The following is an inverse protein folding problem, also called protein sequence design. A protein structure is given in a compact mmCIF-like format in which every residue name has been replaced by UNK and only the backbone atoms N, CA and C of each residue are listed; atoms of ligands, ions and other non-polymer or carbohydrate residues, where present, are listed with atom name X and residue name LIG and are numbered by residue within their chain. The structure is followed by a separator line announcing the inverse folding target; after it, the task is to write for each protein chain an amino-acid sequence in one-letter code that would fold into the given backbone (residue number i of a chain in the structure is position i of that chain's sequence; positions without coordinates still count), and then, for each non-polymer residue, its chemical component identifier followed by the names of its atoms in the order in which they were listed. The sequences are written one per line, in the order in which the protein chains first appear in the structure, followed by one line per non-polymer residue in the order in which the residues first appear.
data_IF_804688645685
#
_entry.id   IF_804688645685
#
_cell.length_a   1.000
_cell.length_b   1.000
_cell.length_c   1.000
_cell.angle_alpha   90.00
_cell.angle_beta   90.00
_cell.angle_gamma   90.00
#
_symmetry.space_group_name_H-M   'P 1'
#
loop_
_entity.id
_entity.type
_entity.pdbx_description
1 polymer ?
#
# COMPACT_ATOMS: atom_id res chain seq x y z
N UNK A 1 19.41 77.53 -6.65
CA UNK A 1 20.59 76.33 -7.00
C UNK A 1 19.63 75.40 -5.61
N UNK A 2 19.42 74.18 -6.62
CA UNK A 2 18.90 73.16 -5.78
C UNK A 2 19.38 71.67 -5.64
N UNK A 3 19.95 71.22 -4.52
CA UNK A 3 20.35 70.17 -4.29
C UNK A 3 19.92 69.36 -4.77
N UNK A 4 20.68 68.14 -5.57
CA UNK A 4 20.50 66.89 -6.35
C UNK A 4 20.40 65.96 -4.81
N UNK A 5 19.84 65.29 -4.85
CA UNK A 5 19.71 63.51 -3.97
C UNK A 5 19.31 62.71 -4.55
N UNK A 6 20.81 61.82 -4.96
CA UNK A 6 20.94 60.63 -5.21
C UNK A 6 20.41 59.67 -4.56
N UNK A 7 19.12 58.92 -4.79
CA UNK A 7 18.87 57.91 -4.04
C UNK A 7 19.67 56.15 -4.59
N UNK A 8 20.87 56.23 -3.35
CA UNK A 8 20.83 54.84 -3.64
C UNK A 8 20.33 53.48 -3.38
N UNK A 9 20.21 52.92 -4.75
CA UNK A 9 18.96 51.94 -5.22
C UNK A 9 19.98 50.49 -3.35
N UNK A 10 19.67 50.32 -2.78
CA UNK A 10 19.51 49.13 -2.13
C UNK A 10 19.65 47.83 -2.99
N UNK A 11 20.58 47.02 -3.18
CA UNK A 11 20.12 45.44 -3.82
C UNK A 11 20.00 44.96 -2.20
N UNK A 12 19.27 44.81 -2.23
CA UNK A 12 18.84 43.57 -1.19
C UNK A 12 18.91 42.00 -1.88
N UNK A 13 19.73 41.64 -0.99
CA UNK A 13 20.68 39.92 -1.34
C UNK A 13 19.60 38.90 -0.63
N UNK A 14 18.64 38.54 -1.65
CA UNK A 14 17.54 37.28 -1.72
C UNK A 14 18.73 36.25 -1.23
N UNK A 15 18.46 36.34 0.18
CA UNK A 15 18.79 35.48 0.79
C UNK A 15 18.01 33.70 0.32
N UNK A 16 18.84 33.04 -0.11
CA UNK A 16 18.20 31.70 -0.25
C UNK A 16 18.19 30.95 0.67
N UNK A 17 17.07 30.85 1.77
CA UNK A 17 16.96 30.29 2.59
C UNK A 17 17.17 28.68 1.84
N UNK A 18 17.94 27.52 2.12
CA UNK A 18 18.46 26.56 2.20
C UNK A 18 17.76 25.66 2.95
N UNK A 19 16.59 25.38 3.01
CA UNK A 19 16.02 24.39 3.76
C UNK A 19 16.90 23.03 3.63
N UNK A 20 17.85 22.85 5.22
CA UNK A 20 18.66 21.98 5.70
C UNK A 20 17.83 21.02 5.13
N UNK A 21 17.97 19.71 4.27
CA UNK A 21 17.37 18.73 4.32
C UNK A 21 17.32 17.89 5.25
N UNK A 22 16.83 17.51 6.22
CA UNK A 22 16.68 16.80 7.40
C UNK A 22 17.41 14.86 7.15
N UNK A 23 17.86 14.64 7.34
CA UNK A 23 18.68 12.98 7.13
C UNK A 23 17.61 12.07 6.55
N UNK A 24 17.50 12.16 5.15
CA UNK A 24 16.73 11.45 4.18
C UNK A 24 16.98 10.02 4.56
N UNK A 25 17.14 9.50 5.59
CA UNK A 25 17.24 7.80 5.52
C UNK A 25 15.97 7.44 6.56
N UNK A 26 15.07 6.91 5.45
CA UNK A 26 13.50 6.39 6.17
C UNK A 26 13.82 5.13 6.93
N UNK A 27 14.54 5.78 8.14
CA UNK A 27 14.73 4.46 9.40
C UNK A 27 13.35 4.17 9.98
N UNK A 28 12.47 5.13 10.12
CA UNK A 28 10.84 4.50 10.48
C UNK A 28 10.46 3.21 9.53
N UNK A 29 10.65 3.95 7.97
CA UNK A 29 9.84 3.11 6.90
C UNK A 29 11.19 1.55 6.89
N UNK A 30 12.34 1.45 6.90
CA UNK A 30 12.88 0.49 7.60
C UNK A 30 12.51 -0.30 8.34
N UNK A 31 12.04 -0.06 9.64
CA UNK A 31 11.40 -0.41 11.33
C UNK A 31 10.64 -1.37 10.84
N UNK A 32 9.84 -0.69 10.39
CA UNK A 32 8.74 -0.90 10.17
C UNK A 32 8.76 -2.17 8.56
N UNK A 33 9.10 -2.55 7.84
CA UNK A 33 9.70 -3.30 6.86
C UNK A 33 9.89 -4.25 7.39
N UNK A 34 11.00 -4.02 8.50
CA UNK A 34 11.94 -5.32 9.14
C UNK A 34 11.16 -6.57 10.09
N UNK A 35 9.88 -5.27 10.59
CA UNK A 35 8.79 -6.14 11.30
C UNK A 35 8.13 -7.03 10.77
N UNK A 36 7.67 -6.36 9.40
CA UNK A 36 6.72 -6.85 8.78
C UNK A 36 7.58 -8.07 8.04
N UNK A 37 8.44 -8.01 7.80
CA UNK A 37 9.43 -9.20 7.05
C UNK A 37 9.06 -10.72 8.11
N UNK A 38 9.97 -10.26 9.24
CA UNK A 38 10.10 -11.14 10.82
C UNK A 38 8.16 -11.80 11.18
N UNK A 39 7.69 -10.92 10.40
CA UNK A 39 5.92 -11.32 10.91
C UNK A 39 5.62 -12.56 9.92
N UNK A 40 6.09 -12.34 7.99
CA UNK A 40 5.88 -13.13 7.72
C UNK A 40 6.84 -14.51 7.62
N UNK A 41 8.08 -14.55 8.15
CA UNK A 41 8.79 -15.34 8.80
C UNK A 41 8.34 -16.58 9.70
N UNK A 42 7.65 -15.54 10.45
CA UNK A 42 6.92 -16.29 11.90
C UNK A 42 5.67 -17.05 11.56
N UNK A 43 4.77 -16.26 10.45
CA UNK A 43 3.66 -16.71 9.31
C UNK A 43 4.13 -18.15 8.88
N UNK A 44 4.90 -18.07 8.35
CA UNK A 44 5.77 -19.46 7.74
C UNK A 44 6.25 -19.99 8.41
N UNK A 45 6.64 -20.33 9.19
CA UNK A 45 7.54 -21.25 10.49
C UNK A 45 6.06 -22.15 10.81
N UNK A 46 5.27 -21.22 10.93
CA UNK A 46 3.94 -22.11 12.04
C UNK A 46 3.27 -23.21 10.43
N UNK A 47 3.20 -22.94 9.02
CA UNK A 47 2.98 -23.21 8.01
C UNK A 47 3.06 -25.10 8.21
N UNK A 48 2.09 -25.79 7.71
CA UNK A 48 2.50 -27.45 7.72
C UNK A 48 2.37 -27.53 6.01
N UNK A 49 3.06 -28.17 5.02
CA UNK A 49 2.91 -28.13 3.33
C UNK A 49 1.96 -28.06 2.54
N UNK A 50 0.67 -28.23 3.22
CA UNK A 50 -0.55 -28.17 2.85
C UNK A 50 -1.00 -27.30 3.19
N UNK A 51 -0.74 -26.53 4.15
CA UNK A 51 -0.72 -24.70 3.97
C UNK A 51 -0.51 -23.96 2.92
N UNK A 52 0.35 -24.50 3.01
CA UNK A 52 1.57 -23.64 2.05
C UNK A 52 0.47 -23.34 0.70
N UNK A 53 0.07 -24.70 -0.04
CA UNK A 53 -0.80 -24.87 -0.45
C UNK A 53 -2.02 -24.34 -0.92
N UNK A 54 -2.69 -23.62 0.36
CA UNK A 54 -3.92 -23.27 0.20
C UNK A 54 -4.08 -22.00 -0.65
N UNK A 55 -4.79 -22.17 -1.43
CA UNK A 55 -5.44 -20.91 -2.47
C UNK A 55 -5.52 -19.89 -1.32
N UNK A 56 -5.57 -18.40 -2.26
CA UNK A 56 -5.72 -17.08 -1.58
C UNK A 56 -6.73 -16.06 -2.37
N UNK A 57 -7.21 -15.28 -1.33
CA UNK A 57 -7.65 -14.28 -2.86
C UNK A 57 -7.31 -13.28 -3.28
N UNK A 58 -5.77 -13.77 -3.74
CA UNK A 58 -5.58 -13.68 -5.27
C UNK A 58 -5.57 -14.02 -5.88
N UNK A 59 -6.29 -13.66 -7.41
CA UNK A 59 -6.31 -14.96 -8.67
C UNK A 59 -5.28 -15.48 -8.75
N UNK A 60 -5.63 -16.90 -8.66
CA UNK A 60 -4.36 -18.06 -9.36
C UNK A 60 -2.90 -18.07 -8.01
N UNK A 61 -3.08 -17.74 -7.45
CA UNK A 61 -2.07 -17.87 -6.36
C UNK A 61 -2.24 -18.25 -4.87
N UNK A 62 -1.35 -19.16 -4.63
CA UNK A 62 -1.26 -19.59 -3.05
C UNK A 62 -0.58 -18.84 -1.92
N UNK A 63 -0.58 -19.74 -0.73
CA UNK A 63 -0.04 -18.93 0.26
C UNK A 63 1.67 -18.84 0.08
N UNK A 64 1.81 -19.93 -0.80
CA UNK A 64 3.77 -20.29 -0.97
C UNK A 64 3.66 -19.01 -2.65
N UNK A 65 2.75 -18.59 -3.10
CA UNK A 65 2.90 -18.12 -4.45
C UNK A 65 2.97 -16.40 -3.75
N UNK A 66 2.39 -16.27 -2.79
CA UNK A 66 1.95 -15.14 -1.95
C UNK A 66 3.65 -14.60 -1.80
N UNK A 67 4.43 -15.72 -1.03
CA UNK A 67 5.47 -15.14 -0.44
C UNK A 67 6.90 -15.63 -1.60
N UNK A 68 6.44 -16.25 -2.72
CA UNK A 68 7.43 -16.38 -3.57
C UNK A 68 7.25 -15.34 -4.34
N UNK A 69 5.96 -14.46 -4.66
CA UNK A 69 6.30 -13.26 -5.50
C UNK A 69 7.12 -12.37 -4.35
N UNK A 70 7.20 -12.12 -2.99
CA UNK A 70 7.77 -11.18 -2.30
C UNK A 70 9.42 -11.60 -2.28
N UNK A 71 9.73 -12.57 -2.81
CA UNK A 71 11.14 -12.97 -3.08
C UNK A 71 11.51 -12.30 -4.27
N UNK A 72 10.85 -12.26 -5.15
CA UNK A 72 11.48 -12.29 -6.58
C UNK A 72 11.63 -10.96 -6.57
N UNK A 73 10.72 -9.92 -5.95
CA UNK A 73 10.53 -8.51 -5.76
C UNK A 73 12.14 -7.86 -4.56
N UNK A 74 12.01 -8.28 -3.66
CA UNK A 74 13.23 -8.11 -2.90
C UNK A 74 14.65 -8.41 -3.82
N UNK A 75 14.47 -9.72 -4.39
CA UNK A 75 15.83 -9.54 -5.33
C UNK A 75 15.91 -8.73 -6.33
N UNK A 76 15.09 -8.07 -6.68
CA UNK A 76 15.54 -7.04 -7.82
C UNK A 76 15.55 -5.97 -7.34
N UNK A 77 14.93 -5.55 -6.28
CA UNK A 77 14.94 -4.47 -5.46
C UNK A 77 16.63 -4.13 -4.77
N UNK A 78 17.44 -5.64 -4.65
CA UNK A 78 18.69 -5.91 -4.25
C UNK A 78 19.61 -5.76 -4.88
N UNK A 79 19.41 -5.55 -6.31
CA UNK A 79 20.05 -5.29 -7.75
C UNK A 79 20.48 -7.02 -8.16
N UNK A 80 19.94 -8.07 -7.55
CA UNK A 80 19.65 -9.25 -8.32
C UNK A 80 19.17 -9.18 -9.40
N UNK A 81 19.57 -10.61 -10.32
CA UNK A 81 19.11 -10.85 -11.79
C UNK A 81 17.47 -11.47 -11.04
N UNK A 82 16.29 -10.72 -11.99
CA UNK A 82 15.51 -11.68 -12.31
C UNK A 82 15.77 -13.13 -12.96
N UNK A 83 14.84 -13.92 -12.55
CA UNK A 83 14.99 -15.10 -13.28
C UNK A 83 14.54 -15.25 -14.90
N UNK A 84 15.33 -16.01 -15.40
CA UNK A 84 15.17 -16.42 -16.71
C UNK A 84 13.45 -17.08 -16.61
N UNK A 85 13.09 -17.87 -16.29
CA UNK A 85 12.07 -18.57 -16.42
C UNK A 85 10.99 -17.85 -16.64
N UNK A 86 9.92 -18.48 -17.71
CA UNK A 86 8.66 -18.05 -18.33
C UNK A 86 8.10 -18.98 -18.08
N UNK A 87 7.00 -18.44 -17.04
CA UNK A 87 5.83 -18.84 -16.73
C UNK A 87 4.63 -18.86 -17.79
N UNK A 88 3.64 -20.24 -17.87
CA UNK A 88 2.64 -20.29 -18.63
C UNK A 88 1.94 -19.12 -18.87
N UNK A 89 0.89 -18.59 -19.84
CA UNK A 89 0.06 -17.90 -20.08
C UNK A 89 -1.19 -18.37 -18.88
N UNK A 90 -1.84 -16.97 -18.15
CA UNK A 90 -2.48 -17.39 -17.13
C UNK A 90 -3.74 -16.29 -17.45
N UNK A 91 -5.67 -16.29 -17.72
CA UNK A 91 -6.00 -15.52 -17.71
C UNK A 91 -6.15 -14.29 -16.52
N UNK A 92 -5.76 -13.99 -15.50
CA UNK A 92 -5.88 -13.54 -14.00
C UNK A 92 -4.24 -12.75 -14.94
N UNK A 93 -3.84 -13.07 -15.64
CA UNK A 93 -2.39 -11.76 -15.89
C UNK A 93 -3.13 -11.25 -16.97
N UNK A 94 -2.55 -9.55 -16.50
CA UNK A 94 -3.44 -8.47 -16.94
C UNK A 94 -2.25 -7.45 -17.88
N UNK A 95 -1.21 -7.56 -17.16
CA UNK A 95 -0.08 -6.93 -17.55
C UNK A 95 1.64 -7.37 -17.36
N UNK A 96 2.05 -6.21 -18.13
CA UNK A 96 4.00 -6.77 -18.17
C UNK A 96 4.21 -7.13 -16.80
N UNK A 97 3.62 -6.32 -15.34
CA UNK A 97 4.08 -6.15 -14.02
C UNK A 97 3.64 -7.88 -13.50
N UNK A 98 2.42 -8.19 -13.96
CA UNK A 98 1.89 -9.46 -13.80
C UNK A 98 2.59 -10.73 -14.74
N UNK A 99 2.90 -10.21 -15.33
CA UNK A 99 3.88 -11.56 -16.32
C UNK A 99 5.30 -11.43 -15.40
N UNK A 100 5.74 -10.53 -15.14
CA UNK A 100 7.28 -10.70 -14.44
C UNK A 100 7.25 -10.96 -12.89
N UNK A 101 6.18 -10.95 -12.33
CA UNK A 101 5.80 -11.58 -11.06
C UNK A 101 5.22 -13.11 -10.80
N UNK A 102 4.43 -13.14 -12.08
CA UNK A 102 4.28 -14.94 -12.43
C UNK A 102 5.71 -15.36 -12.85
N UNK A 103 6.21 -15.15 -13.45
CA UNK A 103 7.22 -15.90 -13.47
C UNK A 103 8.61 -15.73 -12.62
N UNK A 104 8.68 -15.05 -11.72
CA UNK A 104 9.26 -15.13 -10.18
C UNK A 104 8.15 -16.50 -9.14
N UNK A 105 7.12 -16.15 -9.52
CA UNK A 105 6.08 -17.53 -8.55
C UNK A 105 6.02 -18.69 -9.28
N UNK A 106 6.50 -18.65 -10.59
CA UNK A 106 5.73 -20.33 -11.36
C UNK A 106 7.35 -20.51 -10.80
N UNK A 107 8.95 -20.57 -11.33
CA UNK A 107 9.73 -21.31 -10.75
C UNK A 107 9.93 -21.74 -9.64
N UNK A 108 9.42 -21.08 -8.46
CA UNK A 108 9.21 -21.17 -7.22
C UNK A 108 8.20 -22.84 -6.67
N UNK A 109 6.86 -22.47 -7.75
CA UNK A 109 5.94 -23.45 -7.39
C UNK A 109 6.09 -25.32 -7.12
N UNK A 110 7.39 -25.76 -7.94
CA UNK A 110 7.98 -27.38 -7.67
C UNK A 110 8.28 -26.97 -6.66
N UNK A 111 8.74 -26.29 -5.24
CA UNK A 111 9.40 -26.16 -4.68
C UNK A 111 8.43 -26.52 -2.88
N UNK A 112 9.55 -27.10 -1.79
CA UNK A 112 8.63 -26.91 -0.66
C UNK A 112 8.14 -25.43 -0.50
N UNK A 113 7.45 -25.43 0.93
CA UNK A 113 6.81 -24.56 1.92
C UNK A 113 8.50 -24.06 2.12
N UNK A 114 8.81 -24.87 2.47
CA UNK A 114 9.86 -25.07 3.68
C UNK A 114 11.01 -24.31 2.95
N UNK A 115 11.42 -24.58 1.81
CA UNK A 115 12.28 -24.42 0.68
C UNK A 115 12.32 -22.56 0.35
N UNK A 116 10.90 -22.65 0.12
CA UNK A 116 10.37 -21.06 -0.42
C UNK A 116 11.11 -20.17 1.09
N UNK A 117 9.98 -20.40 2.17
CA UNK A 117 10.56 -19.75 3.60
C UNK A 117 12.09 -19.85 3.94
N UNK A 118 13.06 -20.33 3.62
CA UNK A 118 14.11 -20.58 3.48
C UNK A 118 14.93 -19.29 2.64
N UNK A 119 14.72 -19.56 1.20
CA UNK A 119 14.78 -18.87 0.91
C UNK A 119 14.38 -17.31 0.72
N UNK A 120 13.08 -16.83 1.59
CA UNK A 120 12.32 -15.44 2.15
C UNK A 120 13.51 -15.06 3.48
N UNK A 121 13.66 -15.84 3.66
CA UNK A 121 14.49 -15.98 5.20
C UNK A 121 16.06 -14.56 5.03
N UNK A 122 16.86 -15.91 3.57
CA UNK A 122 17.74 -15.02 3.37
C UNK A 122 17.75 -13.96 2.56
N UNK A 123 17.03 -13.86 1.93
CA UNK A 123 16.35 -12.45 0.84
C UNK A 123 15.98 -11.49 1.74
N UNK A 124 15.33 -11.45 2.25
CA UNK A 124 14.68 -10.51 3.39
C UNK A 124 15.79 -10.17 4.02
N UNK A 125 16.91 -11.04 4.83
CA UNK A 125 17.66 -10.69 5.49
C UNK A 125 18.49 -9.48 5.26
N UNK A 126 19.07 -10.18 4.05
CA UNK A 126 19.99 -9.12 3.00
C UNK A 126 19.49 -7.75 2.25
N UNK A 127 18.33 -8.33 2.50
CA UNK A 127 17.83 -6.41 1.78
C UNK A 127 17.58 -5.51 2.84
N UNK A 128 17.54 -5.99 4.47
CA UNK A 128 17.00 -5.29 5.60
C UNK A 128 18.89 -4.70 6.25
N UNK A 129 19.79 -5.74 5.54
CA UNK A 129 21.58 -5.31 5.88
C UNK A 129 21.47 -4.38 5.02
N UNK A 130 20.99 -4.50 3.80
CA UNK A 130 21.36 -3.38 2.62
C UNK A 130 21.03 -2.30 2.76
N UNK A 131 19.25 -2.19 3.36
CA UNK A 131 19.05 -0.99 3.44
C UNK A 131 19.40 -0.20 4.92
N UNK A 132 19.95 -0.52 5.64
CA UNK A 132 20.64 -0.33 7.04
C UNK A 132 22.00 0.06 6.66
N UNK A 133 23.09 -0.30 5.54
CA UNK A 133 23.92 0.43 5.73
C UNK A 133 23.76 1.59 4.30
N UNK A 134 22.95 1.43 3.41
CA UNK A 134 22.76 2.61 2.26
C UNK A 134 23.28 3.96 3.03
N UNK A 135 23.24 4.86 2.16
CA UNK A 135 23.36 6.02 2.45
C UNK A 135 22.24 7.03 1.66
N UNK A 136 21.70 8.63 1.66
CA UNK A 136 21.10 8.98 1.42
C UNK A 136 20.65 9.32 0.23
N UNK A 137 21.78 9.16 -0.54
CA UNK A 137 22.12 9.07 -2.46
C UNK A 137 21.23 7.74 -2.90
N UNK A 138 21.32 6.46 -2.38
CA UNK A 138 20.83 5.36 -2.17
C UNK A 138 19.02 5.76 -2.49
N UNK A 139 18.27 6.19 -1.00
CA UNK A 139 17.28 6.40 -1.25
C UNK A 139 16.51 7.54 -2.15
N UNK A 140 17.58 8.79 -2.34
CA UNK A 140 17.05 9.63 -3.41
C UNK A 140 17.68 9.04 -5.12
N UNK A 141 17.50 7.96 -5.21
CA UNK A 141 17.89 6.86 -6.48
C UNK A 141 16.55 6.92 -7.43
N UNK A 142 16.49 7.61 -8.89
CA UNK A 142 15.29 8.00 -9.16
C UNK A 142 14.22 6.48 -9.75
N UNK A 143 13.24 6.28 -9.57
CA UNK A 143 13.04 5.35 -10.63
C UNK A 143 11.32 5.50 -10.52
N UNK A 144 10.62 4.78 -11.65
CA UNK A 144 9.16 4.56 -11.49
C UNK A 144 8.04 3.51 -10.73
N UNK A 145 8.07 4.16 -9.78
CA UNK A 145 6.42 3.91 -9.09
C UNK A 145 5.20 3.51 -9.86
N UNK A 146 4.07 2.72 -9.55
CA UNK A 146 2.91 2.51 -10.08
C UNK A 146 1.97 3.57 -9.96
N UNK A 147 2.85 4.83 -8.85
CA UNK A 147 1.88 6.30 -9.04
C UNK A 147 2.49 7.48 -9.79
N UNK A 148 3.75 6.54 -10.63
CA UNK A 148 4.30 7.50 -11.49
C UNK A 148 5.86 8.49 -11.01
N UNK A 149 6.69 8.87 -11.34
CA UNK A 149 8.22 8.91 -11.43
C UNK A 149 8.31 9.44 -9.75
N UNK A 150 9.29 8.54 -8.93
CA UNK A 150 9.72 8.49 -7.63
C UNK A 150 11.22 8.42 -7.34
N UNK A 151 11.17 7.63 -6.29
CA UNK A 151 12.73 7.64 -5.42
C UNK A 151 12.61 5.77 -4.84
N UNK A 152 13.61 5.28 -4.63
CA UNK A 152 13.72 4.37 -3.66
C UNK A 152 13.15 4.69 -2.48
N UNK A 153 13.38 5.47 -1.60
CA UNK A 153 13.05 6.00 -0.55
C UNK A 153 11.09 5.66 -0.54
N UNK A 154 10.74 6.61 -2.05
CA UNK A 154 9.24 6.59 -2.07
C UNK A 154 8.86 5.00 -1.84
N UNK A 155 9.41 4.14 -3.22
CA UNK A 155 9.35 2.52 -3.17
C UNK A 155 9.29 2.42 -1.73
N UNK A 156 9.87 2.56 -0.49
CA UNK A 156 10.07 1.72 1.04
C UNK A 156 8.17 1.76 1.50
N UNK A 157 7.73 2.71 0.90
CA UNK A 157 6.20 3.06 1.62
C UNK A 157 5.44 2.34 0.95
N UNK A 158 5.86 1.38 -0.62
CA UNK A 158 4.87 0.77 -1.35
C UNK A 158 5.30 -0.33 -0.81
N UNK A 159 6.70 -1.19 -0.67
CA UNK A 159 7.35 -2.32 -0.35
C UNK A 159 6.01 -2.49 1.24
N UNK A 160 6.08 -2.02 2.19
CA UNK A 160 5.65 -1.93 3.42
C UNK A 160 4.02 -2.46 3.16
N UNK A 161 3.22 -1.51 2.54
CA UNK A 161 1.86 -2.47 2.10
C UNK A 161 1.93 -3.35 1.41
N UNK A 162 2.68 -3.87 0.35
CA UNK A 162 2.90 -4.93 -0.54
C UNK A 162 3.21 -6.14 0.26
N UNK A 163 3.86 -6.33 1.30
CA UNK A 163 4.81 -7.34 2.08
C UNK A 163 3.26 -7.54 2.95
N UNK A 164 2.90 -6.01 3.60
CA UNK A 164 1.63 -6.23 4.79
C UNK A 164 0.49 -6.81 4.01
N UNK A 165 0.37 -6.43 2.88
CA UNK A 165 -1.38 -7.09 1.98
C UNK A 165 -1.32 -8.27 2.01
N UNK A 166 -0.06 -9.01 1.01
CA UNK A 166 0.49 -10.55 1.16
C UNK A 166 0.27 -11.22 2.67
N UNK A 167 0.58 -10.72 3.36
CA UNK A 167 0.89 -11.21 4.63
C UNK A 167 -0.58 -11.58 5.05
N UNK A 168 -1.67 -10.73 4.78
CA UNK A 168 -3.13 -10.51 5.49
C UNK A 168 -3.62 -12.07 4.08
N UNK A 169 -3.14 -11.83 2.55
CA UNK A 169 -3.84 -12.94 2.08
C UNK A 169 -3.33 -14.04 2.72
N UNK A 170 -2.28 -14.34 2.71
CA UNK A 170 -1.75 -15.67 3.41
C UNK A 170 -2.04 -15.98 5.06
N UNK A 171 -2.86 -15.13 6.04
CA UNK A 171 -3.09 -15.19 7.42
C UNK A 171 -5.03 -15.69 7.03
N UNK A 172 -5.31 -14.93 6.18
CA UNK A 172 -6.81 -15.15 5.79
C UNK A 172 -7.02 -16.81 4.82
N UNK A 173 -5.92 -17.29 4.32
CA UNK A 173 -6.33 -18.87 3.50
C UNK A 173 -5.39 -19.69 4.45
N UNK A 174 -5.17 -19.23 5.37
CA UNK A 174 -4.49 -20.25 6.46
C UNK A 174 -5.29 -20.51 7.50
N UNK A 175 -6.37 -19.43 7.84
CA UNK A 175 -7.54 -18.85 9.29
C UNK A 175 -6.56 -18.69 10.73
N UNK A 176 -4.89 -18.15 10.04
CA UNK A 176 -3.93 -17.92 11.55
C UNK A 176 -4.05 -16.16 11.38
N UNK A 177 -4.86 -15.99 12.79
CA UNK A 177 -4.75 -14.50 13.01
C UNK A 177 -3.77 -13.66 13.35
N UNK A 178 -3.57 -12.58 13.21
CA UNK A 178 -2.16 -11.64 13.24
C UNK A 178 -2.04 -10.80 12.60
N UNK A 179 -0.86 -10.08 13.42
CA UNK A 179 -0.55 -8.18 12.69
C UNK A 179 -1.47 -7.76 12.04
N UNK A 180 -2.94 -7.63 12.71
CA UNK A 180 -3.61 -6.78 12.16
C UNK A 180 -3.45 -5.15 12.20
N UNK A 181 -3.18 -4.94 12.98
CA UNK A 181 -2.69 -3.69 13.79
C UNK A 181 -1.07 -3.12 13.97
N UNK A 182 -0.94 -1.99 14.11
CA UNK A 182 0.75 -1.94 13.92
C UNK A 182 1.10 -0.90 12.81
N UNK A 183 2.67 -0.78 13.00
CA UNK A 183 2.64 0.38 12.23
C UNK A 183 2.76 0.04 10.59
N UNK A 184 2.74 -1.34 10.17
CA UNK A 184 2.17 -1.95 8.84
C UNK A 184 1.27 -1.44 8.31
N UNK A 185 0.27 -1.97 8.91
CA UNK A 185 -1.13 -2.22 9.27
C UNK A 185 -1.36 -0.74 8.74
N UNK A 186 -1.14 0.31 9.84
CA UNK A 186 -1.60 2.47 9.81
C UNK A 186 -1.41 2.45 8.67
N UNK A 187 0.84 2.21 8.36
CA UNK A 187 1.26 2.82 7.07
C UNK A 187 0.23 2.50 5.64
N UNK A 188 0.04 0.99 6.01
CA UNK A 188 -0.95 0.61 5.04
C UNK A 188 -2.40 1.23 4.55
N UNK A 189 -2.70 1.58 5.53
CA UNK A 189 -4.69 1.79 5.67
C UNK A 189 -4.33 3.45 5.42
N UNK A 190 -3.61 4.32 6.26
CA UNK A 190 -3.28 5.83 5.53
C UNK A 190 -2.86 5.82 3.81
N UNK A 191 -1.93 5.33 3.70
CA UNK A 191 -1.22 4.86 2.41
C UNK A 191 -3.23 4.78 1.24
N UNK A 192 -3.77 4.12 1.79
CA UNK A 192 -4.94 3.57 0.84
C UNK A 192 -6.04 5.20 1.04
N UNK A 193 -6.11 5.47 1.86
CA UNK A 193 -7.20 6.53 2.54
C UNK A 193 -6.78 7.64 1.33
N UNK A 194 -5.71 8.03 0.87
CA UNK A 194 -5.31 9.29 0.39
C UNK A 194 -5.89 9.04 -1.56
N UNK A 195 -6.65 7.99 -1.59
CA UNK A 195 -7.11 7.56 -2.81
C UNK A 195 -8.82 7.48 -2.62
N UNK A 196 -9.38 7.40 -1.46
CA UNK A 196 -10.77 8.09 -1.43
C UNK A 196 -11.08 8.54 -1.81
N UNK A 197 -10.71 9.85 -1.97
CA UNK A 197 -11.54 11.40 -2.44
C UNK A 197 -11.94 11.06 -4.11
N UNK A 198 -10.90 10.30 -5.24
CA UNK A 198 -11.05 9.59 -6.23
C UNK A 198 -12.04 8.37 -6.38
N UNK A 199 -12.57 8.31 -5.45
CA UNK A 199 -13.07 6.54 -5.55
C UNK A 199 -15.19 7.64 -4.51
N UNK A 200 -14.66 8.51 -3.62
CA UNK A 200 -16.33 8.94 -3.23
C UNK A 200 -16.04 9.87 -4.58
N UNK A 201 -15.69 11.04 -5.20
CA UNK A 201 -15.96 11.65 -6.01
C UNK A 201 -15.92 11.57 -7.68
N UNK A 202 -15.12 11.02 -8.05
CA UNK A 202 -15.37 10.73 -9.24
C UNK A 202 -15.93 9.37 -9.66
N UNK A 203 -15.64 8.12 -8.60
CA UNK A 203 -16.00 7.02 -9.25
C UNK A 203 -17.50 6.92 -8.93
N UNK A 204 -17.84 7.36 -7.28
CA UNK A 204 -19.42 7.27 -6.77
C UNK A 204 -20.20 8.45 -7.13
N UNK A 205 -19.49 9.52 -7.93
CA UNK A 205 -20.54 10.61 -8.57
C UNK A 205 -21.17 11.14 -7.30
N UNK A 206 -20.35 11.27 -6.40
CA UNK A 206 -21.04 12.12 -5.29
C UNK A 206 -21.92 13.55 -5.46
N UNK A 207 -22.54 14.30 -4.98
CA UNK A 207 -23.26 15.25 -5.53
C UNK A 207 -21.78 16.71 -4.77
N UNK A 208 -22.03 17.76 -5.13
CA UNK A 208 -21.54 18.78 -5.07
C UNK A 208 -22.49 18.90 -3.58
N UNK A 209 -21.50 20.08 -3.07
CA UNK A 209 -21.63 20.29 -1.15
C UNK A 209 -21.85 18.49 -0.58
N UNK A 210 -22.16 17.51 -0.90
CA UNK A 210 -22.84 16.16 -0.19
C UNK A 210 -21.10 15.63 0.48
N UNK A 211 -21.23 14.99 1.61
CA UNK A 211 -20.05 14.50 2.38
C UNK A 211 -20.72 12.91 2.39
N UNK A 212 -19.49 12.20 2.57
CA UNK A 212 -19.70 10.56 2.72
C UNK A 212 -18.38 10.83 4.11
N UNK A 213 -18.88 10.26 5.03
CA UNK A 213 -17.85 9.27 5.72
C UNK A 213 -16.78 8.13 5.44
N UNK A 214 -16.29 7.89 5.91
CA UNK A 214 -15.55 6.42 5.81
C UNK A 214 -15.14 6.35 7.18
N UNK A 215 -16.21 5.30 7.86
CA UNK A 215 -15.91 4.67 9.11
C UNK A 215 -14.61 3.74 9.42
N UNK A 216 -13.55 3.42 9.32
CA UNK A 216 -12.71 2.53 9.95
C UNK A 216 -12.72 1.84 11.11
N UNK A 217 -12.99 0.52 11.13
CA UNK A 217 -13.29 0.35 12.95
C UNK A 217 -12.00 -0.75 13.14
N UNK A 218 -12.02 -1.66 14.15
CA UNK A 218 -10.93 -2.55 14.26
C UNK A 218 -9.92 -2.32 15.07
N UNK A 219 -8.15 -3.05 14.27
CA UNK A 219 -7.48 -3.05 14.96
C UNK A 219 -6.35 -1.38 14.73
N UNK A 220 -7.29 -0.95 13.26
CA UNK A 220 -6.87 0.22 13.07
C UNK A 220 -7.88 0.77 12.78
N UNK A 221 -8.18 2.30 13.34
CA UNK A 221 -9.56 3.12 13.16
C UNK A 221 -9.29 4.25 12.85
N UNK A 222 -9.49 4.74 11.80
CA UNK A 222 -10.50 5.99 11.19
C UNK A 222 -11.50 6.44 10.52
N UNK A 223 -11.81 7.65 11.13
CA UNK A 223 -12.75 8.56 10.48
C UNK A 223 -12.20 9.16 9.66
N UNK A 224 -13.24 9.34 8.41
CA UNK A 224 -12.29 9.40 7.25
C UNK A 224 -13.53 10.82 6.80
N UNK A 225 -14.11 11.72 7.02
CA UNK A 225 -15.02 13.18 6.26
C UNK A 225 -14.91 13.12 5.20
N UNK A 226 -15.41 13.41 4.04
CA UNK A 226 -14.87 13.58 2.20
C UNK A 226 -15.93 14.61 1.77
N UNK A 227 -15.75 15.82 1.45
CA UNK A 227 -16.84 16.71 0.81
C UNK A 227 -16.28 17.03 -0.62
N UNK A 228 -17.21 16.69 -1.69
CA UNK A 228 -17.41 17.64 -2.43
C UNK A 228 -17.57 19.48 -2.46
N UNK A 229 -16.34 20.08 -3.00
CA UNK A 229 -16.05 21.01 -3.15
C UNK A 229 -15.62 21.95 -4.70
N UNK A 230 -16.35 22.36 -5.39
CA UNK A 230 -16.09 22.92 -6.83
C UNK A 230 -15.66 21.95 -7.35
N UNK A 231 -16.20 20.92 -7.69
CA UNK A 231 -16.40 19.77 -8.68
C UNK A 231 -15.36 18.61 -7.71
N UNK A 232 -14.35 18.47 -6.84
CA UNK A 232 -13.24 17.66 -5.99
C UNK A 232 -13.92 17.63 -4.76
N UNK A 233 -13.68 16.16 -4.75
CA UNK A 233 -13.70 15.55 -3.58
C UNK A 233 -12.19 15.65 -2.61
N UNK A 234 -12.27 15.86 -1.13
CA UNK A 234 -11.60 16.34 -0.71
C UNK A 234 -11.49 15.82 0.91
N UNK A 235 -11.04 15.26 1.19
CA UNK A 235 -10.59 14.96 2.60
C UNK A 235 -10.79 16.02 3.76
N UNK A 236 -11.82 16.21 4.93
CA UNK A 236 -11.65 17.18 5.56
C UNK A 236 -12.05 17.23 6.82
N UNK A 237 -11.42 18.04 8.02
CA UNK A 237 -10.87 17.88 9.35
C UNK A 237 -11.85 17.10 10.10
N UNK A 238 -13.05 17.54 9.72
CA UNK A 238 -14.51 17.36 10.64
C UNK A 238 -15.49 17.45 9.76
N UNK A 239 -16.36 16.04 9.68
CA UNK A 239 -17.67 16.18 8.63
C UNK A 239 -18.21 17.31 8.87
N UNK A 240 -18.97 17.82 7.93
CA UNK A 240 -19.83 18.69 7.75
C UNK A 240 -21.39 18.64 8.75
N UNK A 241 -22.02 19.30 9.01
CA UNK A 241 -23.73 19.30 9.76
C UNK A 241 -24.50 17.76 9.01
N UNK A 242 -24.44 17.33 7.80
CA UNK A 242 -25.11 16.91 7.04
C UNK A 242 -24.20 16.35 5.99
N UNK A 243 -24.08 15.08 6.68
CA UNK A 243 -23.32 13.83 5.86
C UNK A 243 -24.32 13.47 5.42
N UNK A 244 -24.37 13.08 3.86
CA UNK A 244 -25.41 12.12 3.35
C UNK A 244 -25.19 10.99 3.41
N UNK A 245 -23.93 10.33 3.78
CA UNK A 245 -23.80 8.54 3.99
C UNK A 245 -22.60 8.13 4.73
N UNK A 246 -22.52 7.64 5.66
CA UNK A 246 -21.65 6.98 6.40
C UNK A 246 -21.44 5.38 5.71
N UNK A 247 -20.50 5.02 5.72
CA UNK A 247 -19.71 3.70 5.11
C UNK A 247 -18.89 3.43 6.48
N UNK A 248 -19.38 2.19 7.38
CA UNK A 248 -18.51 1.67 8.18
C UNK A 248 -18.11 0.26 7.79
N UNK A 249 -17.20 0.08 8.21
CA UNK A 249 -16.06 -1.58 8.30
C UNK A 249 -14.98 -1.32 9.08
N UNK A 250 -14.29 -2.93 9.04
CA UNK A 250 -13.42 -2.99 10.22
C UNK A 250 -11.78 -2.92 8.93
N UNK A 251 -11.01 -2.70 9.44
CA UNK A 251 -9.53 -2.50 9.27
C UNK A 251 -9.61 -3.60 7.99
N UNK A 252 -9.76 -4.79 8.02
CA UNK A 252 -9.31 -5.99 7.80
C UNK A 252 -10.30 -5.78 6.26
N UNK A 253 -11.48 -6.24 6.62
CA UNK A 253 -12.32 -5.49 5.59
C UNK A 253 -12.17 -4.29 4.48
N UNK A 254 -11.69 -3.44 5.16
CA UNK A 254 -11.56 -1.97 4.49
C UNK A 254 -10.30 -2.45 3.25
N UNK A 255 -8.98 -3.03 4.21
CA UNK A 255 -8.04 -3.78 3.37
C UNK A 255 -8.27 -4.56 2.09
N UNK A 256 -9.00 -5.30 2.48
CA UNK A 256 -9.54 -7.00 1.47
C UNK A 256 -10.21 -6.08 0.08
N UNK A 257 -11.32 -5.07 0.75
CA UNK A 257 -12.16 -4.40 -0.19
C UNK A 257 -11.33 -3.39 -1.03
N UNK A 258 -10.52 -2.48 -0.49
CA UNK A 258 -9.81 -1.88 -1.08
C UNK A 258 -8.49 -1.91 -2.04
N UNK A 259 -7.89 -3.24 -2.26
CA UNK A 259 -6.71 -4.09 -2.46
C UNK A 259 -7.46 -5.12 -3.73
N UNK A 260 -8.68 -4.96 -3.74
CA UNK A 260 -9.78 -5.89 -4.73
C UNK A 260 -9.38 -7.30 -4.52
N UNK A 261 -8.62 -7.77 -3.27
CA UNK A 261 -9.22 -9.43 -2.64
C UNK A 261 -10.71 -9.64 -2.34
N UNK A 262 -11.82 -8.91 -1.84
CA UNK A 262 -12.50 -9.27 -1.53
C UNK A 262 -13.88 -7.99 -1.87
N UNK A 263 -15.23 -8.79 -2.42
CA UNK A 263 -16.24 -8.06 -2.86
C UNK A 263 -17.04 -7.15 -1.94
N UNK A 264 -17.86 -6.17 -2.07
CA UNK A 264 -19.05 -5.93 -1.15
C UNK A 264 -19.85 -6.77 -1.12
N UNK A 265 -20.07 -7.60 -1.73
CA UNK A 265 -20.92 -9.22 -1.31
C UNK A 265 -20.62 -9.66 -0.31
N UNK A 266 -18.89 -10.37 -0.50
CA UNK A 266 -18.41 -11.27 0.25
C UNK A 266 -18.13 -10.21 1.65
N UNK A 267 -18.08 -9.29 1.52
CA UNK A 267 -17.90 -8.83 3.21
C UNK A 267 -19.34 -7.70 3.73
N UNK A 268 -20.40 -8.26 3.35
CA UNK A 268 -21.74 -7.46 3.47
C UNK A 268 -22.56 -7.86 5.13
N UNK A 269 -21.75 -8.86 5.36
CA UNK A 269 -21.73 -9.26 6.98
C UNK A 269 -20.88 -7.91 8.28
N UNK A 270 -19.79 -7.23 7.34
CA UNK A 270 -18.90 -6.53 8.27
C UNK A 270 -18.88 -4.97 7.47
N UNK A 271 -19.85 -5.00 6.61
CA UNK A 271 -20.33 -3.47 6.36
C UNK A 271 -21.53 -2.88 6.72
N UNK A 272 -21.59 -2.23 7.07
CA UNK A 272 -22.93 -1.10 7.39
C UNK A 272 -22.85 0.52 7.00
N UNK A 273 -24.12 0.57 5.66
CA UNK A 273 -23.70 2.30 5.34
C UNK A 273 -25.26 2.59 6.12
N UNK A 274 -24.94 3.92 6.30
CA UNK A 274 -25.86 4.45 6.89
C UNK A 274 -26.61 5.70 5.69
N UNK A 275 -27.42 6.27 6.42
CA UNK A 275 -28.27 7.67 5.27
C UNK A 275 -28.11 6.98 3.92
N UNK A 276 -27.73 7.58 2.85
CA UNK A 276 -28.31 7.40 1.69
C UNK A 276 -27.36 6.16 1.02
N UNK A 277 -28.17 4.99 1.43
CA UNK A 277 -28.12 3.45 0.80
C UNK A 277 -27.46 3.37 -0.65
N UNK A 278 -27.81 3.91 -1.57
CA UNK A 278 -27.80 3.95 -2.98
C UNK A 278 -26.26 4.80 -3.00
N UNK A 279 -25.77 5.33 -2.81
CA UNK A 279 -24.74 6.16 -2.61
C UNK A 279 -23.39 5.38 -1.92
N UNK A 280 -23.87 5.13 -0.73
CA UNK A 280 -22.95 4.27 0.01
C UNK A 280 -22.59 2.73 -0.78
N UNK A 281 -23.72 2.45 -1.71
CA UNK A 281 -23.47 1.02 -2.15
C UNK A 281 -22.74 1.51 -3.50
N UNK A 282 -22.43 2.59 -4.07
CA UNK A 282 -21.91 3.07 -5.15
C UNK A 282 -20.14 2.99 -4.50
N UNK A 283 -20.54 3.70 -3.53
CA UNK A 283 -18.71 4.23 -2.89
C UNK A 283 -17.96 2.72 -2.49
N UNK A 284 -18.31 1.72 -2.13
CA UNK A 284 -18.42 0.67 -1.56
C UNK A 284 -18.08 -0.46 -3.03
N UNK A 285 -18.76 -0.80 -4.10
CA UNK A 285 -18.30 -1.34 -5.11
C UNK A 285 -17.36 -0.32 -5.64
N UNK A 286 -17.06 0.92 -6.07
CA UNK A 286 -15.97 1.69 -6.35
C UNK A 286 -14.83 1.39 -5.48
N UNK A 287 -14.30 0.71 -4.68
CA UNK A 287 -13.59 1.27 -3.31
C UNK A 287 -12.07 0.46 -4.08
N UNK A 288 -12.13 -0.69 -4.85
CA UNK A 288 -10.78 -1.32 -5.42
C UNK A 288 -9.73 -0.43 -5.90
N UNK A 289 -8.86 -0.33 -5.35
CA UNK A 289 -8.09 1.11 -5.41
C UNK A 289 -6.67 0.12 -6.29
N UNK A 290 -6.62 -1.10 -6.63
CA UNK A 290 -5.37 -1.84 -7.19
C UNK A 290 -5.62 -1.94 -8.69
N UNK A 291 -4.83 -1.82 -9.24
CA UNK A 291 -4.53 -1.51 -11.02
C UNK A 291 -4.29 -3.21 -11.34
#
# INVERSE_FOLDING_TARGET
MPSTHICEHDNGTLSRIRHRKENMIPNQQIDTLEATFLSLSNLGQQLSEAQWKLPTDCPGWSVQDNLSHLIGVEITLSGGTPTSHKSPKFDYIKNAIGEHNENEIDVRRTQSGAQVLEEWNSVSSNRITQLRNADDAYFETPMMLPTGPGTLGDFLSIRILDCWVHEQDMRRATGIAGNEGGPAAEHTIDRLIRTLPIVVGKRAATPEGASVVIAITGSVQRNIPITVINGRATIVTAPPADVLCTVQLDSNAFTALATGRQTADQLANRLHISGDNDLGQRVVTQLNMMI
#
